data_IF_554130092795
#
_entry.id   IF_554130092795
#
_cell.length_a   1.000
_cell.length_b   1.000
_cell.length_c   1.000
_cell.angle_alpha   90.00
_cell.angle_beta   90.00
_cell.angle_gamma   90.00
#
_symmetry.space_group_name_H-M   'P 1'
#
loop_
_entity.id
_entity.type
_entity.pdbx_description
1 polymer ?
#
# COMPACT_ATOMS: atom_id res chain seq x y z
N UNK A 1 -55.47 1.87 -44.35
CA UNK A 1 -56.24 3.68 -44.01
C UNK A 1 -54.41 4.26 -44.60
N UNK A 2 -54.04 5.00 -45.20
CA UNK A 2 -54.21 6.71 -45.51
C UNK A 2 -53.89 7.04 -43.75
N UNK A 3 -53.32 8.18 -43.61
CA UNK A 3 -53.34 9.19 -44.86
C UNK A 3 -52.30 10.10 -44.44
N UNK A 4 -51.24 10.38 -45.15
CA UNK A 4 -50.92 12.33 -45.37
C UNK A 4 -51.19 13.00 -44.57
N UNK A 5 -50.15 13.67 -44.39
CA UNK A 5 -50.10 14.92 -44.99
C UNK A 5 -49.69 16.50 -44.12
N UNK A 6 -48.52 17.21 -44.70
CA UNK A 6 -48.12 17.70 -46.09
C UNK A 6 -47.00 19.00 -44.92
N UNK A 7 -46.01 19.26 -45.80
CA UNK A 7 -45.33 19.92 -46.81
C UNK A 7 -45.56 21.60 -46.00
N UNK A 8 -44.33 22.58 -46.78
CA UNK A 8 -44.34 22.77 -48.09
C UNK A 8 -42.78 24.02 -47.57
N UNK A 9 -41.63 23.62 -48.24
CA UNK A 9 -40.96 24.51 -49.30
C UNK A 9 -40.83 25.90 -49.77
N UNK A 10 -39.64 26.22 -49.66
CA UNK A 10 -38.88 26.76 -51.15
C UNK A 10 -37.56 27.00 -51.17
N UNK A 11 -36.71 26.37 -51.73
CA UNK A 11 -36.01 26.95 -53.20
C UNK A 11 -35.02 28.11 -52.86
N UNK A 12 -33.71 28.37 -53.45
CA UNK A 12 -33.36 28.05 -54.57
C UNK A 12 -31.95 27.87 -54.23
N UNK A 13 -31.09 27.10 -55.60
CA UNK A 13 -29.79 26.96 -56.43
C UNK A 13 -29.54 28.08 -57.21
N UNK A 14 -27.89 28.35 -57.65
CA UNK A 14 -26.93 27.26 -57.32
C UNK A 14 -25.57 28.65 -58.07
N UNK A 15 -24.52 27.36 -58.22
CA UNK A 15 -23.05 28.20 -58.78
C UNK A 15 -21.82 28.51 -57.77
N UNK A 16 -20.89 28.65 -57.89
CA UNK A 16 -19.67 27.84 -59.00
C UNK A 16 -18.32 27.64 -58.56
N UNK A 17 -17.58 27.22 -59.16
CA UNK A 17 -16.00 27.20 -59.77
C UNK A 17 -15.37 27.24 -57.88
N UNK A 18 -14.20 26.33 -58.11
CA UNK A 18 -12.66 26.30 -57.37
C UNK A 18 -11.83 27.69 -58.06
N UNK A 19 -10.25 27.61 -57.65
CA UNK A 19 -9.08 27.46 -56.78
C UNK A 19 -8.25 28.67 -56.66
N UNK A 20 -7.62 28.77 -55.14
CA UNK A 20 -6.42 29.36 -54.95
C UNK A 20 -5.74 28.72 -54.21
N UNK A 21 -4.29 28.32 -55.05
CA UNK A 21 -2.57 28.10 -54.13
C UNK A 21 -2.38 29.49 -53.96
N UNK A 22 -1.72 29.19 -52.75
CA UNK A 22 -0.15 29.87 -52.78
C UNK A 22 0.05 29.76 -50.72
N UNK A 23 0.80 28.53 -50.73
CA UNK A 23 2.37 28.54 -50.51
C UNK A 23 3.06 29.48 -49.46
N UNK A 24 3.58 28.46 -49.03
CA UNK A 24 4.88 28.90 -48.10
C UNK A 24 5.49 29.78 -46.95
N UNK A 25 5.26 29.30 -45.60
CA UNK A 25 6.58 29.12 -44.91
C UNK A 25 6.98 28.96 -44.01
N UNK A 26 7.84 28.06 -43.93
CA UNK A 26 8.91 27.90 -43.08
C UNK A 26 8.77 27.70 -41.86
N UNK A 27 7.99 26.39 -41.00
CA UNK A 27 9.15 25.33 -40.30
C UNK A 27 10.10 25.82 -39.76
N UNK A 28 10.99 26.15 -39.14
CA UNK A 28 12.19 25.83 -38.28
C UNK A 28 11.85 25.70 -36.51
N UNK A 29 12.37 24.40 -36.29
CA UNK A 29 12.72 24.18 -34.81
C UNK A 29 12.48 24.80 -33.55
N UNK A 30 11.94 24.29 -32.57
CA UNK A 30 12.67 24.44 -31.16
C UNK A 30 12.04 23.35 -30.57
N UNK A 31 13.24 21.86 -30.04
CA UNK A 31 12.88 21.16 -29.30
C UNK A 31 12.01 20.59 -28.23
N UNK A 32 11.95 19.84 -28.21
CA UNK A 32 11.54 18.82 -26.92
C UNK A 32 12.58 18.72 -25.59
N UNK A 33 12.43 19.43 -24.26
CA UNK A 33 13.51 19.54 -23.34
C UNK A 33 12.38 19.50 -21.92
N UNK A 34 11.49 19.79 -21.92
CA UNK A 34 10.34 19.48 -20.97
C UNK A 34 9.90 18.30 -20.47
N UNK A 35 9.97 17.41 -20.96
CA UNK A 35 9.87 15.35 -21.11
C UNK A 35 10.34 14.69 -20.15
N UNK A 36 11.87 15.19 -20.32
CA UNK A 36 12.57 14.33 -19.44
C UNK A 36 13.23 14.80 -17.95
N UNK A 37 12.83 15.82 -17.84
CA UNK A 37 13.00 16.05 -16.64
C UNK A 37 12.11 15.37 -15.20
N UNK A 38 10.72 15.56 -15.64
CA UNK A 38 9.64 14.79 -15.03
C UNK A 38 9.96 13.54 -14.47
N UNK A 39 10.43 12.61 -15.17
CA UNK A 39 11.21 10.90 -14.89
C UNK A 39 12.35 11.03 -13.93
N UNK A 40 12.78 11.82 -13.73
CA UNK A 40 14.07 11.84 -12.91
C UNK A 40 14.03 12.25 -11.49
N UNK A 41 12.47 12.79 -11.21
CA UNK A 41 12.20 12.60 -9.58
C UNK A 41 11.26 11.32 -9.71
N UNK A 42 11.27 10.97 -8.62
CA UNK A 42 10.12 9.73 -8.61
C UNK A 42 8.88 9.79 -8.03
N UNK A 43 8.04 11.16 -8.34
CA UNK A 43 6.85 11.34 -8.43
C UNK A 43 6.19 10.61 -8.45
N UNK A 44 4.93 9.96 -8.41
CA UNK A 44 3.75 9.22 -9.49
C UNK A 44 2.92 10.04 -10.48
N UNK A 45 3.08 10.18 -11.73
CA UNK A 45 2.52 11.25 -12.33
C UNK A 45 0.84 10.71 -12.30
N UNK A 46 0.53 10.18 -11.75
CA UNK A 46 -0.59 9.57 -11.17
C UNK A 46 -2.23 10.84 -11.26
N UNK A 47 -1.42 11.96 -10.50
CA UNK A 47 -2.22 13.22 -10.18
C UNK A 47 -2.53 14.45 -11.15
N UNK A 48 -1.75 14.00 -12.37
CA UNK A 48 -1.50 15.33 -13.44
C UNK A 48 -2.30 14.83 -15.07
N UNK A 49 -2.66 13.24 -14.73
CA UNK A 49 -3.20 12.77 -15.93
C UNK A 49 -4.77 12.89 -15.76
N UNK A 50 -5.29 14.42 -16.45
CA UNK A 50 -6.63 14.47 -16.17
C UNK A 50 -6.96 15.33 -17.33
N UNK A 51 -7.75 14.86 -18.27
CA UNK A 51 -8.51 15.52 -19.66
C UNK A 51 -9.28 16.73 -19.64
N UNK A 52 -9.41 18.51 -19.17
CA UNK A 52 -10.01 19.28 -19.30
C UNK A 52 -11.03 19.38 -18.12
N UNK A 53 -9.97 19.45 -16.53
CA UNK A 53 -11.22 19.61 -15.70
C UNK A 53 -10.88 20.98 -15.24
N UNK A 54 -11.82 21.22 -14.91
CA UNK A 54 -11.56 23.39 -14.67
C UNK A 54 -10.95 23.64 -13.62
N UNK A 55 -10.33 25.14 -13.92
CA UNK A 55 -9.00 25.27 -13.00
C UNK A 55 -9.08 25.56 -11.88
N UNK A 56 -10.20 25.48 -11.15
CA UNK A 56 -10.36 25.19 -9.70
C UNK A 56 -9.36 23.94 -9.32
N UNK A 57 -10.37 22.66 -9.79
CA UNK A 57 -9.74 21.37 -9.41
C UNK A 57 -7.84 21.13 -9.99
N UNK A 58 -7.52 21.56 -10.66
CA UNK A 58 -6.08 21.92 -11.40
C UNK A 58 -5.17 22.46 -10.10
N UNK A 59 -5.86 23.57 -9.35
CA UNK A 59 -4.95 24.28 -8.61
C UNK A 59 -4.83 23.38 -7.11
N UNK A 60 -5.94 22.61 -7.28
CA UNK A 60 -5.99 21.44 -5.66
C UNK A 60 -5.27 20.48 -5.92
N UNK A 61 -4.91 19.81 -7.09
CA UNK A 61 -4.34 18.85 -7.29
C UNK A 61 -2.48 19.14 -7.69
N UNK A 62 -2.34 20.32 -8.12
CA UNK A 62 -1.26 21.25 -8.26
C UNK A 62 -0.51 21.42 -6.50
N UNK A 63 -1.29 21.83 -5.69
CA UNK A 63 -1.27 21.75 -4.16
C UNK A 63 -0.75 20.78 -3.32
N UNK A 64 -1.51 19.80 -3.54
CA UNK A 64 -1.37 18.42 -3.59
C UNK A 64 -0.01 17.53 -3.59
N UNK A 65 0.13 17.94 -5.23
CA UNK A 65 1.10 17.25 -5.82
C UNK A 65 2.76 18.26 -5.04
N UNK A 66 2.61 19.40 -5.00
CA UNK A 66 3.72 20.10 -3.94
C UNK A 66 4.14 19.49 -3.08
N UNK A 67 2.86 18.97 -1.55
CA UNK A 67 3.26 18.43 -0.86
C UNK A 67 3.58 16.73 -1.08
N UNK A 68 3.83 16.16 -1.72
CA UNK A 68 4.59 14.75 -2.35
C UNK A 68 5.74 15.39 -2.59
N UNK A 69 5.61 16.35 -3.65
CA UNK A 69 7.46 16.78 -4.00
C UNK A 69 7.83 16.99 -2.74
N UNK A 70 7.72 17.61 -1.61
CA UNK A 70 8.33 17.75 -0.12
C UNK A 70 8.62 16.81 0.51
N UNK A 71 7.97 15.40 -0.08
CA UNK A 71 7.88 14.32 1.05
C UNK A 71 9.04 13.73 0.14
N UNK A 72 9.02 13.56 -1.18
CA UNK A 72 10.42 13.10 -1.93
C UNK A 72 11.73 13.35 -1.67
N UNK A 73 11.40 14.51 -1.15
CA UNK A 73 13.01 15.72 -0.78
C UNK A 73 13.21 17.08 -1.68
N UNK A 74 12.25 17.80 -2.52
CA UNK A 74 12.36 18.39 -2.92
C UNK A 74 12.15 19.63 -2.07
N UNK A 75 13.01 21.25 -1.63
CA UNK A 75 13.00 21.45 -0.90
C UNK A 75 12.96 23.22 -1.36
N UNK A 76 13.10 23.49 -3.01
CA UNK A 76 13.13 24.85 -3.31
C UNK A 76 11.90 24.88 -4.06
N UNK A 77 12.01 26.32 -5.11
CA UNK A 77 10.44 27.10 -5.14
C UNK A 77 11.20 26.38 -6.96
N UNK A 78 12.16 26.55 -7.63
CA UNK A 78 12.38 26.39 -8.77
C UNK A 78 12.54 24.55 -9.20
N UNK A 79 12.66 23.57 -8.45
CA UNK A 79 12.73 22.40 -8.06
C UNK A 79 11.13 22.56 -7.91
N UNK A 80 10.53 22.74 -7.48
CA UNK A 80 8.42 22.49 -7.38
C UNK A 80 7.91 23.02 -8.49
N UNK A 81 8.40 24.31 -9.23
CA UNK A 81 7.81 24.92 -10.46
C UNK A 81 7.89 23.60 -11.77
N UNK A 82 9.29 23.27 -11.74
CA UNK A 82 10.06 21.99 -12.37
C UNK A 82 8.69 20.60 -12.52
N UNK A 83 8.71 19.94 -11.34
CA UNK A 83 7.91 19.24 -10.93
C UNK A 83 6.55 19.49 -11.50
N UNK A 84 5.83 20.81 -11.30
CA UNK A 84 4.52 20.66 -11.20
C UNK A 84 4.26 21.36 -13.44
N UNK A 85 5.08 21.67 -13.79
CA UNK A 85 5.07 22.61 -14.98
C UNK A 85 4.47 23.63 -14.89
N UNK A 86 4.73 24.28 -13.77
CA UNK A 86 4.23 26.09 -13.49
C UNK A 86 5.17 27.07 -13.62
N UNK A 87 4.47 27.96 -14.19
CA UNK A 87 5.79 29.62 -13.76
C UNK A 87 5.66 29.58 -12.47
N UNK A 88 7.30 30.76 -12.07
CA UNK A 88 7.49 30.55 -10.81
C UNK A 88 6.73 31.68 -10.39
N UNK A 89 5.42 32.50 -10.22
CA UNK A 89 4.82 33.09 -9.59
C UNK A 89 3.62 32.20 -8.99
N UNK A 90 3.51 31.22 -9.90
CA UNK A 90 1.88 29.97 -10.23
C UNK A 90 3.12 29.34 -8.50
N UNK A 91 3.97 28.91 -8.82
CA UNK A 91 4.62 27.78 -7.89
C UNK A 91 4.56 28.90 -6.48
N UNK A 92 4.85 29.73 -6.35
CA UNK A 92 5.16 30.79 -5.06
C UNK A 92 3.62 30.91 -4.39
N UNK A 93 3.02 31.29 -5.29
CA UNK A 93 1.54 31.31 -4.45
C UNK A 93 0.42 30.23 -4.07
N UNK A 94 1.26 29.11 -4.51
CA UNK A 94 0.98 27.50 -3.86
C UNK A 94 1.43 27.68 -3.10
N UNK A 95 3.05 27.34 -2.82
CA UNK A 95 4.08 27.23 -2.01
C UNK A 95 3.58 28.48 -0.49
N UNK A 96 3.48 29.50 -0.58
CA UNK A 96 2.90 30.49 0.33
C UNK A 96 1.43 30.23 1.05
N UNK A 97 0.43 29.57 -0.02
CA UNK A 97 -0.87 29.12 0.62
C UNK A 97 -0.42 27.80 1.49
N UNK A 98 0.72 27.01 1.37
CA UNK A 98 0.42 26.19 2.07
C UNK A 98 1.29 26.55 3.47
N UNK A 99 2.16 27.35 3.18
CA UNK A 99 2.83 27.68 3.82
C UNK A 99 1.79 28.00 5.57
N UNK A 100 1.40 29.35 4.63
CA UNK A 100 -0.08 30.25 6.00
C UNK A 100 -1.10 28.67 5.88
N UNK A 101 -1.12 27.88 5.46
CA UNK A 101 -2.08 26.87 5.58
C UNK A 101 -1.07 25.74 7.04
N UNK A 102 -0.36 26.32 6.55
CA UNK A 102 0.92 24.83 7.70
C UNK A 102 1.26 23.58 7.15
N UNK A 103 0.45 23.26 6.12
CA UNK A 103 1.10 21.92 5.49
C UNK A 103 2.56 22.19 4.85
N UNK A 104 3.38 23.43 4.54
CA UNK A 104 4.67 23.39 4.38
C UNK A 104 4.60 24.21 5.61
N UNK A 105 6.32 24.33 5.86
CA UNK A 105 6.72 25.79 6.94
C UNK A 105 8.88 26.03 6.03
N UNK A 106 8.44 27.40 6.21
CA UNK A 106 9.72 27.61 5.42
C UNK A 106 10.87 27.55 6.29
N UNK A 107 12.27 27.46 5.83
CA UNK A 107 13.46 26.98 6.86
C UNK A 107 14.67 27.68 5.86
N UNK A 108 15.90 27.79 6.90
CA UNK A 108 16.87 28.28 5.80
C UNK A 108 16.98 26.67 4.85
N UNK A 109 17.18 27.68 3.66
CA UNK A 109 17.60 26.49 2.53
C UNK A 109 16.12 26.34 1.78
N UNK A 110 14.90 26.36 2.33
CA UNK A 110 13.56 26.08 1.28
C UNK A 110 12.67 26.22 2.39
N UNK A 111 11.54 24.68 1.75
CA UNK A 111 10.28 24.49 2.55
C UNK A 111 10.13 22.89 2.88
N UNK A 112 9.81 22.49 4.05
CA UNK A 112 10.05 21.33 4.36
C UNK A 112 8.14 21.13 4.72
N UNK A 113 7.92 20.25 4.58
CA UNK A 113 6.65 19.51 5.07
C UNK A 113 5.77 20.12 6.95
N UNK A 114 5.03 20.69 6.74
CA UNK A 114 4.82 21.41 7.86
C UNK A 114 3.68 20.60 8.99
N UNK A 115 3.58 21.51 10.45
CA UNK A 115 3.01 20.23 11.41
C UNK A 115 1.14 19.85 11.04
N UNK A 116 0.72 20.66 10.39
CA UNK A 116 -0.61 20.15 9.58
C UNK A 116 -1.02 18.56 9.55
N UNK A 117 0.36 18.46 9.08
CA UNK A 117 0.02 16.95 8.03
C UNK A 117 0.18 16.35 9.55
N UNK A 118 1.29 16.13 10.40
CA UNK A 118 0.89 15.37 11.68
C UNK A 118 -0.59 15.53 12.36
N UNK A 119 -1.18 16.63 12.49
CA UNK A 119 -2.23 16.91 12.94
C UNK A 119 -3.27 15.83 12.76
N UNK A 120 -3.26 16.37 10.93
CA UNK A 120 -4.27 15.29 10.14
C UNK A 120 -3.94 13.92 9.86
N UNK A 121 -2.57 13.77 10.34
CA UNK A 121 -2.23 12.23 10.39
C UNK A 121 -2.50 11.46 11.50
N UNK A 122 -2.62 11.78 12.83
CA UNK A 122 -2.63 11.50 13.73
C UNK A 122 -4.89 11.17 13.81
N UNK A 123 -5.71 12.21 13.25
CA UNK A 123 -6.78 12.33 13.17
C UNK A 123 -7.04 11.10 12.58
N UNK A 124 -6.56 11.10 11.18
CA UNK A 124 -6.81 9.78 9.90
C UNK A 124 -7.10 8.64 10.99
N UNK A 125 -5.48 8.42 10.85
CA UNK A 125 -5.32 7.17 12.24
C UNK A 125 -6.00 6.94 13.07
N UNK A 126 -6.74 7.45 14.07
CA UNK A 126 -8.25 7.73 14.61
C UNK A 126 -9.17 7.15 14.13
N UNK A 127 -9.40 8.03 13.16
CA UNK A 127 -10.84 7.42 12.44
C UNK A 127 -10.43 6.20 11.13
N UNK A 128 -9.65 5.57 10.97
CA UNK A 128 -9.13 4.25 10.67
C UNK A 128 -8.29 3.28 11.29
N UNK A 129 -9.59 2.36 12.40
CA UNK A 129 -9.14 1.92 13.00
C UNK A 129 -9.10 0.25 11.70
N UNK A 130 -7.33 0.20 12.18
CA UNK A 130 -7.01 -1.29 11.61
C UNK A 130 -8.13 -2.22 11.16
N UNK A 131 -9.02 -2.78 12.12
CA UNK A 131 -10.02 -4.20 11.38
C UNK A 131 -10.98 -3.52 10.61
N UNK A 132 -11.34 -2.36 10.62
CA UNK A 132 -12.42 -1.59 9.65
C UNK A 132 -11.81 -1.54 8.24
N UNK A 133 -10.66 -1.39 8.43
CA UNK A 133 -9.62 -1.05 7.00
C UNK A 133 -9.66 -2.37 6.57
N UNK A 134 -9.21 -3.60 7.57
CA UNK A 134 -8.83 -4.98 7.28
C UNK A 134 -9.96 -5.85 6.56
N UNK A 135 -11.27 -5.79 7.34
CA UNK A 135 -12.21 -6.27 7.05
C UNK A 135 -12.57 -6.91 5.80
N UNK A 136 -12.57 -5.80 4.58
CA UNK A 136 -12.81 -6.04 3.25
C UNK A 136 -11.82 -7.42 2.77
N UNK A 137 -11.10 -7.01 3.02
CA UNK A 137 -9.66 -7.65 2.82
C UNK A 137 -9.69 -9.10 3.24
N UNK A 138 -9.94 -9.29 4.52
CA UNK A 138 -9.82 -10.80 5.28
C UNK A 138 -11.19 -11.38 4.57
N UNK A 139 -11.99 -10.75 4.15
CA UNK A 139 -13.71 -11.27 4.11
C UNK A 139 -13.31 -12.23 2.23
N UNK A 140 -12.32 -11.16 1.06
CA UNK A 140 -12.06 -11.76 0.39
C UNK A 140 -10.96 -12.94 0.28
N UNK A 141 -10.20 -12.71 1.63
CA UNK A 141 -9.10 -14.21 1.59
C UNK A 141 -10.52 -15.23 2.18
N UNK A 142 -11.30 -14.65 3.19
CA UNK A 142 -11.80 -16.00 4.05
C UNK A 142 -13.13 -16.33 2.24
N UNK A 143 -13.55 -15.59 1.66
CA UNK A 143 -13.90 -16.18 0.68
C UNK A 143 -13.56 -17.09 -0.87
N UNK A 144 -11.91 -16.80 -1.13
CA UNK A 144 -11.47 -17.02 -1.82
C UNK A 144 -10.47 -18.62 -1.56
N UNK A 145 -10.68 -18.67 0.23
CA UNK A 145 -9.58 -20.03 0.68
C UNK A 145 -10.43 -21.13 1.54
N UNK A 146 -12.02 -20.43 1.92
CA UNK A 146 -12.49 -21.12 2.52
C UNK A 146 -12.09 -21.34 4.18
N UNK A 147 -10.72 -20.61 3.99
CA UNK A 147 -10.53 -21.20 5.36
C UNK A 147 -10.56 -20.04 6.97
N UNK A 148 -9.88 -20.61 7.77
CA UNK A 148 -9.52 -19.27 8.91
C UNK A 148 -9.07 -18.19 8.42
N UNK A 149 -9.60 -17.21 8.90
CA UNK A 149 -8.87 -15.93 8.53
C UNK A 149 -8.71 -15.50 9.93
N UNK A 150 -7.24 -14.67 10.56
CA UNK A 150 -6.85 -14.06 11.41
C UNK A 150 -6.15 -13.02 11.20
N UNK A 151 -6.55 -11.80 11.46
CA UNK A 151 -5.42 -10.46 11.54
C UNK A 151 -5.63 -10.34 13.51
N UNK A 152 -3.98 -10.04 13.76
CA UNK A 152 -3.82 -9.82 14.84
C UNK A 152 -2.14 -8.36 14.91
N UNK A 153 -2.07 -8.22 16.16
CA UNK A 153 -1.39 -7.08 16.76
C UNK A 153 -0.06 -7.51 17.70
N UNK A 154 0.84 -6.60 17.60
CA UNK A 154 2.05 -7.08 18.56
C UNK A 154 1.59 -6.18 19.82
N UNK A 155 1.78 -7.20 20.66
CA UNK A 155 1.72 -6.77 22.04
C UNK A 155 2.35 -7.65 23.32
N UNK A 156 3.42 -6.48 23.09
CA UNK A 156 5.00 -7.18 24.07
C UNK A 156 5.52 -8.23 23.09
N UNK A 157 5.59 -9.51 23.75
CA UNK A 157 6.08 -10.46 23.30
C UNK A 157 5.13 -11.68 22.87
N UNK A 158 3.76 -11.37 22.99
CA UNK A 158 2.35 -12.13 22.46
C UNK A 158 2.20 -11.42 21.05
N UNK A 159 1.10 -11.89 20.03
CA UNK A 159 -0.27 -11.56 19.47
C UNK A 159 -1.45 -11.82 20.40
N UNK A 160 -2.21 -10.68 19.89
CA UNK A 160 -3.15 -10.10 20.25
C UNK A 160 -4.18 -10.54 19.04
N UNK A 161 -4.97 -11.09 19.14
CA UNK A 161 -5.96 -11.32 17.90
C UNK A 161 -7.13 -9.83 17.81
N UNK A 162 -7.13 -9.67 16.85
CA UNK A 162 -8.26 -8.19 17.01
C UNK A 162 -9.08 -8.61 15.76
N UNK A 163 -8.99 -9.40 15.02
CA UNK A 163 -10.54 -10.23 13.59
C UNK A 163 -9.82 -11.55 13.49
N UNK A 164 -11.14 -12.12 13.63
CA UNK A 164 -11.38 -13.41 13.65
C UNK A 164 -12.29 -13.79 12.43
N UNK A 165 -12.34 -14.54 10.64
CA UNK A 165 -13.33 -14.96 9.90
C UNK A 165 -13.50 -16.70 10.05
N UNK A 166 -14.08 -17.32 10.69
CA UNK A 166 -14.50 -18.56 10.94
C UNK A 166 -14.38 -19.22 9.38
N UNK A 167 -13.32 -20.34 9.39
CA UNK A 167 -13.48 -21.24 8.20
C UNK A 167 -14.54 -21.88 8.09
N UNK A 168 -15.09 -22.60 6.07
CA UNK A 168 -16.63 -22.89 5.90
C UNK A 168 -15.86 -24.86 6.30
N UNK A 169 -14.52 -25.16 6.55
CA UNK A 169 -14.37 -26.64 6.82
C UNK A 169 -14.77 -27.31 7.48
N UNK A 170 -15.76 -26.80 8.37
CA UNK A 170 -16.60 -27.57 9.80
C UNK A 170 -15.37 -27.86 10.59
N UNK A 171 -13.79 -27.14 10.98
CA UNK A 171 -13.31 -27.11 11.93
C UNK A 171 -13.28 -25.56 12.71
N UNK A 172 -13.58 -25.53 14.06
CA UNK A 172 -13.55 -24.37 15.13
C UNK A 172 -12.07 -24.44 16.01
N UNK A 173 -11.44 -23.33 15.31
CA UNK A 173 -10.11 -23.27 15.87
C UNK A 173 -10.25 -22.64 17.04
N UNK A 174 -9.64 -22.80 18.61
CA UNK A 174 -9.08 -22.15 19.29
C UNK A 174 -9.14 -20.82 19.52
N UNK A 175 -8.16 -20.23 18.35
CA UNK A 175 -8.41 -18.66 18.43
C UNK A 175 -9.51 -17.80 19.07
N UNK A 176 -9.73 -16.69 19.28
CA UNK A 176 -10.32 -15.97 19.43
C UNK A 176 -10.37 -14.51 19.17
N UNK A 177 -10.85 -13.67 18.98
CA UNK A 177 -11.08 -12.47 18.97
C UNK A 177 -10.59 -11.94 20.67
N UNK A 178 -9.47 -11.22 21.17
CA UNK A 178 -9.13 -10.46 22.21
C UNK A 178 -8.20 -11.65 23.18
N UNK A 179 -7.66 -12.89 22.44
CA UNK A 179 -7.00 -14.00 22.80
C UNK A 179 -5.34 -13.26 22.61
N UNK A 180 -4.37 -13.88 23.23
CA UNK A 180 -2.82 -13.60 23.00
C UNK A 180 -2.31 -15.04 23.22
N UNK A 181 -1.36 -15.20 22.37
CA UNK A 181 -0.86 -16.31 21.76
C UNK A 181 0.81 -15.84 21.35
N UNK A 182 1.65 -16.48 21.95
CA UNK A 182 3.49 -16.14 21.83
C UNK A 182 3.86 -16.09 20.35
N UNK A 183 4.80 -14.80 20.43
CA UNK A 183 5.10 -14.29 18.53
C UNK A 183 5.45 -15.44 17.87
N UNK A 184 6.52 -16.34 18.53
CA UNK A 184 7.48 -17.26 17.64
C UNK A 184 6.53 -18.39 17.75
N UNK A 185 5.58 -18.78 18.02
CA UNK A 185 5.07 -20.11 18.06
C UNK A 185 3.64 -19.78 16.96
N UNK A 186 3.24 -18.38 16.25
CA UNK A 186 2.14 -18.27 15.84
C UNK A 186 2.97 -17.39 14.18
N UNK A 187 1.99 -18.15 12.99
CA UNK A 187 2.22 -17.67 11.73
C UNK A 187 2.35 -15.92 12.01
N UNK A 188 1.03 -15.56 11.99
CA UNK A 188 0.90 -14.17 12.04
C UNK A 188 2.09 -13.44 13.43
N UNK A 189 2.73 -14.08 14.35
CA UNK A 189 3.40 -13.56 14.97
C UNK A 189 5.12 -13.44 14.78
N UNK A 190 5.06 -14.63 13.64
CA UNK A 190 6.24 -14.43 13.39
C UNK A 190 6.66 -13.77 11.75
N UNK A 191 5.01 -13.48 11.15
CA UNK A 191 5.15 -12.48 9.90
C UNK A 191 6.06 -10.71 11.21
N UNK A 192 5.01 -10.58 12.17
CA UNK A 192 5.29 -9.33 13.22
C UNK A 192 7.55 -9.19 13.17
N UNK A 193 7.78 -10.41 13.56
CA UNK A 193 8.97 -10.44 13.77
C UNK A 193 9.93 -9.98 12.44
N UNK A 194 9.89 -10.49 11.14
CA UNK A 194 10.50 -10.74 10.08
C UNK A 194 11.44 -9.20 9.60
N UNK A 195 11.72 -8.18 10.62
CA UNK A 195 11.90 -6.81 10.45
C UNK A 195 13.00 -7.00 11.47
N UNK A 196 13.15 -7.56 12.65
CA UNK A 196 13.43 -7.58 14.08
C UNK A 196 15.35 -8.73 13.36
N UNK A 197 16.63 -7.90 14.88
CA UNK A 197 17.52 -8.77 13.93
C UNK A 197 17.39 -10.31 14.55
N UNK A 198 18.12 -10.89 14.04
CA UNK A 198 18.49 -12.35 14.33
C UNK A 198 18.86 -12.79 15.83
N UNK A 199 19.12 -11.86 16.73
CA UNK A 199 19.10 -12.53 18.47
C UNK A 199 17.69 -12.21 18.55
N UNK A 200 16.94 -11.30 18.24
CA UNK A 200 15.61 -10.79 18.53
C UNK A 200 14.99 -11.89 18.32
N UNK A 201 14.93 -12.55 17.28
CA UNK A 201 13.99 -13.97 17.22
C UNK A 201 14.52 -15.06 18.26
N UNK A 202 15.55 -15.36 18.24
CA UNK A 202 16.02 -16.25 19.49
C UNK A 202 15.37 -15.73 20.87
N UNK A 203 15.73 -15.07 21.31
CA UNK A 203 14.95 -14.16 22.42
C UNK A 203 13.54 -14.30 22.46
N UNK A 204 12.75 -14.19 21.60
CA UNK A 204 11.10 -14.21 21.56
C UNK A 204 10.61 -16.00 21.04
N UNK A 205 11.49 -16.47 20.73
CA UNK A 205 11.94 -18.14 20.55
C UNK A 205 11.49 -18.35 22.00
N UNK A 206 12.62 -18.49 22.53
CA UNK A 206 13.10 -18.76 24.21
C UNK A 206 12.04 -18.66 24.70
N UNK A 207 11.74 -16.94 24.99
CA UNK A 207 10.66 -16.70 25.50
C UNK A 207 9.01 -17.39 25.13
N UNK A 208 8.84 -17.23 23.81
CA UNK A 208 7.44 -18.30 23.93
C UNK A 208 7.72 -19.86 24.02
N UNK A 209 8.85 -20.78 24.13
CA UNK A 209 8.68 -21.95 24.45
C UNK A 209 8.55 -21.98 26.04
N UNK A 210 8.91 -21.15 27.07
CA UNK A 210 8.64 -20.93 28.55
C UNK A 210 7.65 -20.95 28.29
N UNK A 211 6.37 -19.79 28.01
CA UNK A 211 5.14 -19.50 27.86
C UNK A 211 4.63 -20.67 27.56
N UNK A 212 4.78 -21.69 26.46
CA UNK A 212 3.67 -22.83 26.20
C UNK A 212 4.16 -23.90 26.92
N UNK A 213 5.11 -24.30 28.07
CA UNK A 213 5.72 -24.82 28.66
C UNK A 213 4.64 -25.92 29.22
N UNK A 214 3.62 -24.91 30.15
CA UNK A 214 2.75 -24.95 30.93
C UNK A 214 1.63 -25.25 30.68
N UNK A 215 0.91 -25.43 28.88
CA UNK A 215 -0.63 -25.01 28.12
C UNK A 215 -0.67 -26.25 28.14
N UNK A 216 -2.40 -26.61 28.34
CA UNK A 216 -2.94 -27.74 28.61
C UNK A 216 -2.79 -28.63 26.70
N UNK A 217 -2.82 -27.29 26.17
CA UNK A 217 -2.92 -27.54 24.39
C UNK A 217 -1.28 -28.45 23.81
N UNK A 218 -1.08 -29.77 23.25
CA UNK A 218 -0.36 -29.86 22.63
C UNK A 218 0.42 -29.03 21.54
N UNK A 219 1.53 -28.37 21.22
CA UNK A 219 2.11 -27.83 20.41
C UNK A 219 3.71 -28.13 20.07
N UNK A 220 3.91 -28.60 19.00
CA UNK A 220 4.86 -29.40 18.50
C UNK A 220 6.49 -28.55 18.77
N UNK A 221 6.70 -28.80 19.90
CA UNK A 221 7.96 -28.36 20.78
C UNK A 221 9.40 -29.06 19.99
N UNK A 222 9.21 -29.83 19.27
CA UNK A 222 10.68 -30.26 18.24
C UNK A 222 11.14 -29.75 17.59
N UNK A 223 10.98 -28.27 17.49
CA UNK A 223 11.48 -27.29 16.70
C UNK A 223 12.69 -26.76 17.64
N UNK A 224 13.81 -26.95 17.03
CA UNK A 224 15.26 -26.91 17.20
C UNK A 224 15.22 -25.58 17.03
N UNK A 225 16.05 -24.43 18.03
CA UNK A 225 16.36 -23.13 17.80
C UNK A 225 16.70 -23.00 16.24
N UNK A 226 18.26 -23.52 16.15
CA UNK A 226 18.76 -23.07 14.82
C UNK A 226 18.09 -23.54 13.79
N UNK A 227 16.98 -24.55 13.36
CA UNK A 227 15.66 -24.61 12.42
C UNK A 227 15.14 -23.45 12.52
N UNK A 228 14.69 -23.07 13.89
CA UNK A 228 13.95 -21.80 13.63
C UNK A 228 14.13 -20.55 13.39
N UNK A 229 15.48 -20.27 13.75
CA UNK A 229 16.42 -19.62 12.57
C UNK A 229 16.55 -18.97 10.79
N UNK A 230 16.78 -20.26 10.82
CA UNK A 230 16.97 -20.34 9.29
C UNK A 230 15.51 -20.21 8.75
N UNK A 231 14.51 -20.90 9.13
CA UNK A 231 13.27 -20.44 8.45
C UNK A 231 12.90 -19.03 8.69
N UNK A 232 13.01 -18.67 9.77
CA UNK A 232 12.87 -17.13 10.18
C UNK A 232 13.84 -16.31 9.17
N UNK A 233 15.13 -16.76 8.74
CA UNK A 233 15.97 -15.71 7.65
C UNK A 233 15.02 -16.07 6.38
N UNK A 234 14.72 -16.99 6.03
CA UNK A 234 14.02 -17.25 4.43
C UNK A 234 12.95 -16.87 4.71
N UNK A 235 11.54 -16.72 5.82
CA UNK A 235 10.92 -16.08 5.27
C UNK A 235 10.74 -14.30 5.67
N UNK A 236 11.97 -14.03 6.33
CA UNK A 236 12.05 -12.40 6.16
C UNK A 236 12.41 -12.28 4.68
N UNK A 237 13.56 -12.67 4.12
CA UNK A 237 13.37 -12.72 2.88
C UNK A 237 12.08 -12.67 1.81
N UNK A 238 11.22 -13.53 2.45
CA UNK A 238 9.97 -14.09 1.23
C UNK A 238 8.97 -13.16 1.91
N UNK A 239 9.12 -12.84 2.65
CA UNK A 239 7.84 -11.46 3.40
C UNK A 239 6.56 -12.18 3.97
N UNK A 240 6.43 -13.36 3.87
CA UNK A 240 5.82 -14.57 4.23
C UNK A 240 6.09 -15.86 5.96
N UNK A 241 5.36 -15.94 5.68
CA UNK A 241 5.97 -17.03 7.47
C UNK A 241 4.68 -18.04 7.26
N UNK A 242 5.22 -19.34 7.87
CA UNK A 242 3.94 -20.63 7.91
C UNK A 242 4.28 -20.99 9.43
N UNK A 243 2.80 -21.06 9.72
CA UNK A 243 2.95 -22.02 11.28
C UNK A 243 2.71 -23.65 10.74
N UNK A 244 3.92 -24.66 11.37
CA UNK A 244 3.99 -25.58 11.03
C UNK A 244 3.67 -26.97 11.79
N UNK A 245 2.54 -26.24 12.71
CA UNK A 245 1.89 -26.88 13.65
C UNK A 245 2.34 -26.75 15.50
N UNK A 246 3.46 -25.58 14.91
CA UNK A 246 4.34 -25.15 16.17
C UNK A 246 3.03 -24.39 17.32
N UNK A 247 2.14 -23.88 16.68
CA UNK A 247 0.86 -23.33 17.81
C UNK A 247 0.34 -24.36 18.55
N UNK A 248 -0.33 -25.17 17.12
CA UNK A 248 -1.51 -26.30 17.53
C UNK A 248 -1.55 -27.44 16.54
N UNK A 249 -0.85 -28.47 17.30
CA UNK A 249 -1.10 -29.95 15.94
C UNK A 249 -2.18 -29.76 15.26
N UNK A 250 -1.82 -30.59 14.34
CA UNK A 250 -2.85 -30.09 13.15
C UNK A 250 -3.60 -29.21 12.58
N UNK A 251 -3.08 -28.33 13.01
CA UNK A 251 -2.95 -26.64 12.00
C UNK A 251 -1.95 -26.07 11.61
N UNK A 252 -2.08 -25.51 10.17
CA UNK A 252 -0.99 -25.05 9.65
C UNK A 252 -1.22 -23.62 9.19
N UNK A 253 -0.79 -22.53 9.16
CA UNK A 253 -1.12 -21.33 8.93
C UNK A 253 -0.18 -20.15 7.99
N UNK A 254 -0.07 -19.79 7.12
CA UNK A 254 0.51 -19.13 5.95
C UNK A 254 -0.30 -17.37 6.55
N UNK A 255 1.09 -16.66 6.76
CA UNK A 255 0.97 -15.39 7.24
C UNK A 255 1.53 -14.21 6.70
N UNK A 256 1.26 -12.94 6.50
CA UNK A 256 2.18 -12.33 5.80
C UNK A 256 1.77 -10.75 7.06
N UNK A 257 2.74 -9.51 6.46
CA UNK A 257 3.02 -8.63 7.48
C UNK A 257 1.70 -7.51 6.87
N UNK A 258 1.75 -6.76 8.22
CA UNK A 258 0.62 -5.53 7.32
C UNK A 258 1.60 -3.97 7.99
N UNK A 259 2.21 -3.84 6.97
CA UNK A 259 2.84 -2.55 7.43
C UNK A 259 1.80 -0.94 7.27
N UNK A 260 2.37 -0.04 7.65
CA UNK A 260 1.78 1.34 7.87
C UNK A 260 2.82 2.37 7.42
N UNK A 261 2.58 3.43 7.11
CA UNK A 261 3.57 4.45 6.32
C UNK A 261 4.68 5.05 6.68
N UNK A 262 5.34 4.35 7.26
CA UNK A 262 6.20 4.59 8.21
C UNK A 262 7.29 3.56 7.54
N UNK A 263 6.81 2.70 7.24
CA UNK A 263 6.95 0.94 6.89
C UNK A 263 7.34 0.14 7.85
N UNK A 264 6.54 0.39 9.17
CA UNK A 264 7.32 -0.47 10.08
C UNK A 264 6.05 -1.93 10.00
N UNK A 265 6.34 -2.92 10.26
CA UNK A 265 5.33 -3.60 10.52
C UNK A 265 4.01 -3.41 11.81
N UNK A 266 3.07 -3.58 11.77
CA UNK A 266 2.15 -2.71 12.19
C UNK A 266 1.10 -4.38 13.22
N UNK A 267 0.50 -4.56 11.87
CA UNK A 267 -0.04 -6.10 12.17
C UNK A 267 0.30 -7.04 11.18
N UNK A 268 -0.10 -8.68 11.65
CA UNK A 268 -0.27 -9.34 10.16
C UNK A 268 -1.69 -10.08 10.02
N UNK A 269 -1.79 -10.69 8.95
CA UNK A 269 -2.76 -11.24 9.17
C UNK A 269 -2.68 -12.77 8.12
N UNK A 270 -3.31 -13.93 8.54
CA UNK A 270 -3.26 -15.37 7.91
C UNK A 270 -4.48 -16.17 7.66
N UNK A 271 -4.16 -17.14 6.81
CA UNK A 271 -4.66 -17.97 6.58
C UNK A 271 -4.58 -19.46 7.00
N UNK A 272 -5.21 -19.71 7.81
CA UNK A 272 -5.04 -21.29 8.46
C UNK A 272 -6.31 -22.24 8.18
N UNK A 273 -5.99 -23.39 8.21
CA UNK A 273 -6.70 -24.88 7.84
C UNK A 273 -6.30 -25.87 8.97
N UNK A 274 -6.98 -27.26 8.80
CA UNK A 274 -6.19 -28.49 9.28
C UNK A 274 -5.07 -28.99 8.44
N UNK A 275 -4.19 -29.91 8.52
CA UNK A 275 -3.40 -30.55 7.72
C UNK A 275 -4.27 -30.98 6.21
N UNK A 276 -4.78 -32.08 6.13
CA UNK A 276 -5.94 -32.26 5.15
C UNK A 276 -6.47 -31.01 4.04
N UNK A 277 -6.39 -30.02 4.71
CA UNK A 277 -6.69 -28.59 3.92
C UNK A 277 -5.64 -27.77 3.42
N UNK A 278 -4.52 -28.58 4.20
CA UNK A 278 -3.64 -27.23 4.36
C UNK A 278 -1.95 -27.90 4.10
N UNK A 279 -2.13 -28.85 3.04
CA UNK A 279 -0.42 -29.74 2.46
C UNK A 279 0.23 -28.48 2.35
N UNK A 280 1.60 -28.52 1.95
CA UNK A 280 2.93 -27.76 2.13
C UNK A 280 2.62 -27.03 0.45
N UNK A 281 2.15 -27.98 -0.26
CA UNK A 281 2.13 -27.71 -1.71
C UNK A 281 0.96 -25.93 -1.85
N UNK A 282 -0.06 -26.64 -1.53
CA UNK A 282 -1.06 -25.20 -1.27
C UNK A 282 -0.94 -24.03 -0.18
N UNK A 283 0.14 -24.45 1.02
CA UNK A 283 0.87 -23.11 1.75
C UNK A 283 1.66 -22.60 0.98
N UNK A 284 2.44 -23.03 -0.50
CA UNK A 284 3.12 -22.32 -1.09
C UNK A 284 2.43 -21.53 -2.18
N UNK A 285 1.26 -21.99 -2.54
CA UNK A 285 0.14 -21.38 -3.74
C UNK A 285 -0.22 -19.93 -3.00
N UNK A 286 -0.50 -20.38 -1.43
CA UNK A 286 -1.25 -19.37 -0.67
C UNK A 286 -0.20 -18.00 -0.48
N UNK A 287 1.18 -17.95 -0.50
CA UNK A 287 1.69 -17.52 -0.13
C UNK A 287 1.91 -15.61 -0.85
N UNK A 288 1.34 -15.62 -2.14
CA UNK A 288 0.94 -14.85 -3.27
C UNK A 288 -0.48 -13.95 -2.71
N UNK A 289 -1.37 -15.25 -2.25
CA UNK A 289 -2.71 -14.59 -1.78
C UNK A 289 -2.71 -13.68 -0.75
N UNK A 290 -2.10 -14.41 0.24
CA UNK A 290 -1.98 -13.73 1.35
C UNK A 290 -1.33 -11.93 1.50
N UNK A 291 0.15 -12.32 1.00
CA UNK A 291 0.73 -11.16 0.58
C UNK A 291 -0.30 -10.24 -0.28
N UNK A 292 -0.35 -10.18 -1.03
CA UNK A 292 -1.63 -9.71 -1.78
C UNK A 292 -2.64 -8.88 -1.07
N UNK A 293 -3.07 -9.50 0.23
CA UNK A 293 -4.30 -8.46 1.13
C UNK A 293 -3.98 -8.57 2.03
N UNK A 294 -2.36 -8.72 2.49
CA UNK A 294 -2.02 -7.92 3.73
C UNK A 294 -1.00 -6.70 2.86
N UNK A 295 -0.69 -6.66 1.37
CA UNK A 295 -0.13 -5.21 0.83
C UNK A 295 -0.99 -4.41 0.37
N UNK A 296 -2.37 -4.85 0.30
CA UNK A 296 -3.89 -4.26 0.32
C UNK A 296 -3.98 -3.05 1.31
N UNK A 297 -3.77 -3.87 2.53
CA UNK A 297 -4.20 -3.08 3.91
C UNK A 297 -3.38 -2.10 4.12
N UNK A 298 -1.79 -2.70 3.91
CA UNK A 298 -0.56 -1.73 3.61
C UNK A 298 -0.84 -0.41 3.45
N UNK A 299 -1.21 -0.77 1.95
CA UNK A 299 -1.30 0.74 0.89
C UNK A 299 -2.85 1.66 1.65
N UNK A 300 -3.78 1.06 2.10
CA UNK A 300 -4.71 1.58 2.72
C UNK A 300 -4.72 2.15 4.13
N UNK A 301 -3.26 1.75 4.73
CA UNK A 301 -2.40 2.17 5.51
C UNK A 301 -1.23 3.33 5.54
N UNK A 302 -1.32 3.87 4.13
CA UNK A 302 -0.25 4.64 3.70
C UNK A 302 0.62 4.17 3.09
N UNK A 303 1.12 2.64 3.52
CA UNK A 303 2.65 1.89 2.87
C UNK A 303 2.47 1.99 1.49
N UNK A 304 3.90 2.75 1.14
CA UNK A 304 4.07 2.52 -0.64
C UNK A 304 5.20 1.79 -0.53
N UNK A 305 5.05 0.08 -1.80
CA UNK A 305 6.60 0.02 -1.88
C UNK A 305 7.57 0.38 -2.01
N UNK A 306 8.62 0.62 -1.49
CA UNK A 306 10.18 0.87 -1.72
C UNK A 306 10.01 0.92 -3.48
N UNK A 307 10.31 2.00 -4.57
CA UNK A 307 10.41 1.74 -5.25
C UNK A 307 11.69 1.26 -5.77
N UNK A 308 12.59 0.58 -6.69
CA UNK A 308 13.65 -0.06 -6.96
C UNK A 308 14.76 1.54 -7.40
N UNK A 309 15.51 1.68 -6.57
CA UNK A 309 16.18 3.05 -7.24
C UNK A 309 16.80 2.75 -8.32
N UNK A 310 16.57 2.65 -9.52
CA UNK A 310 17.79 3.17 -10.55
C UNK A 310 18.50 4.53 -10.46
N UNK A 311 19.77 3.58 -9.93
CA UNK A 311 21.14 4.19 -9.88
C UNK A 311 21.58 3.81 -11.74
N UNK A 312 21.59 5.39 -12.40
CA UNK A 312 21.84 6.14 -13.26
C UNK A 312 23.07 6.09 -13.10
N UNK A 313 23.82 5.02 -14.20
CA UNK A 313 25.40 5.19 -14.47
C UNK A 313 25.39 5.70 -15.09
N UNK A 314 26.23 6.79 -14.30
CA UNK A 314 27.10 8.18 -15.27
C UNK A 314 28.02 7.25 -16.15
N UNK A 315 27.82 7.53 -17.37
CA UNK A 315 29.22 6.98 -18.58
C UNK A 315 29.73 8.59 -18.84
#
# INVERSE_FOLDING_TARGET
MNKAMSSTLAANLPDEAAPVQNASATAVQAQPKARAAADEIGVASTLLDGSMQQAGTQTLLRGLAILEAAAAGVRDLRSFGAVLGTTRSTTHRLVSSLVQARYLRQVQGGYLLGPKLIELGTIALEQMPLTAVARPHLQALADETLDTIHLGVRDGDDVLYIDKIPGQRGLEMRSRVGHRMPLASTGIGKAMMLDLAPQSWRDLFDASRRTLAGVSFRPDHSLEPDTFLKRMATYSAGGYTFDLEENEISIRCVAAPVRDASGAIVAALSVASTIPYMPLERMDELIPVVQREARAISQELGWRAPQPTTRRIRR
#
